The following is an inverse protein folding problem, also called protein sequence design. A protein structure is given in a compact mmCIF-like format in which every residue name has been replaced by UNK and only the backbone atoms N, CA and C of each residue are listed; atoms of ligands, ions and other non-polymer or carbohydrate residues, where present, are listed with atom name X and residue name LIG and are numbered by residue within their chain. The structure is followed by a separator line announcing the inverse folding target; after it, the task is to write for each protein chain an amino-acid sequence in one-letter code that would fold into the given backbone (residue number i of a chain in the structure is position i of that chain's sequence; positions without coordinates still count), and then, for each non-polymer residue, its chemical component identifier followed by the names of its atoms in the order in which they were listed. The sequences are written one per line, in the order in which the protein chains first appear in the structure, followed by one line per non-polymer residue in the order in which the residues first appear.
data_IF_474946867641
#
_entry.id   IF_474946867641
#
_cell.length_a   1.000
_cell.length_b   1.000
_cell.length_c   1.000
_cell.angle_alpha   90.00
_cell.angle_beta   90.00
_cell.angle_gamma   90.00
#
_symmetry.space_group_name_H-M   'P 1'
#
loop_
_entity.id
_entity.type
_entity.pdbx_description
1 polymer ?
#
# COMPACT_ATOMS: atom_id res chain seq x y z
N UNK A 1 15.35 8.26 -0.20
CA UNK A 1 14.66 6.61 -0.14
C UNK A 1 15.31 5.43 -1.56
N UNK A 2 14.70 4.44 -1.43
CA UNK A 2 14.83 3.73 -2.35
C UNK A 2 13.99 3.09 -3.20
N UNK A 3 13.62 3.30 -4.58
CA UNK A 3 12.97 2.88 -5.53
C UNK A 3 12.94 1.63 -5.39
N UNK A 4 11.57 0.95 -5.53
CA UNK A 4 11.70 -0.52 -5.92
C UNK A 4 10.53 -0.83 -7.21
N UNK A 5 10.93 -1.86 -7.78
CA UNK A 5 9.53 -2.25 -8.82
C UNK A 5 8.65 -2.23 -8.46
N UNK A 6 7.26 -2.18 -9.81
CA UNK A 6 5.85 -2.35 -9.27
C UNK A 6 5.70 -3.29 -8.99
N UNK A 7 6.13 -4.61 -9.51
CA UNK A 7 5.89 -6.08 -8.59
C UNK A 7 6.26 -6.27 -7.26
N UNK A 8 7.94 -5.00 -6.89
CA UNK A 8 7.84 -5.66 -5.07
C UNK A 8 6.85 -5.12 -4.62
N UNK A 9 6.10 -3.70 -4.76
CA UNK A 9 5.14 -2.84 -4.43
C UNK A 9 4.20 -4.02 -4.34
N UNK A 10 3.67 -4.33 -5.26
CA UNK A 10 2.36 -5.02 -5.68
C UNK A 10 2.55 -6.08 -4.40
N UNK A 11 3.85 -6.82 -4.22
CA UNK A 11 4.19 -7.73 -3.20
C UNK A 11 3.67 -7.61 -2.11
N UNK A 12 4.46 -6.17 -1.79
CA UNK A 12 4.21 -5.89 -0.15
C UNK A 12 3.06 -5.43 -0.04
N UNK A 13 2.14 -4.99 -0.97
CA UNK A 13 0.94 -4.52 -0.51
C UNK A 13 -0.03 -5.79 -0.35
N UNK A 14 0.04 -6.62 -1.55
CA UNK A 14 -0.46 -8.39 -1.36
C UNK A 14 -0.56 -9.06 -0.03
N UNK A 15 1.03 -8.66 0.64
CA UNK A 15 1.17 -9.20 2.02
C UNK A 15 0.97 -8.64 3.03
N UNK A 16 0.70 -7.63 3.03
CA UNK A 16 -0.07 -6.95 4.11
C UNK A 16 -1.67 -6.62 4.20
N UNK A 17 -2.13 -7.29 3.32
CA UNK A 17 -3.53 -7.22 3.04
C UNK A 17 -3.91 -8.70 3.79
N UNK A 18 -2.90 -9.66 3.13
CA UNK A 18 -3.33 -10.87 3.50
C UNK A 18 -3.23 -10.99 5.69
N UNK A 19 -1.99 -9.97 6.05
CA UNK A 19 -2.31 -9.88 7.39
C UNK A 19 -3.23 -8.96 7.76
N UNK A 20 -4.33 -8.40 7.14
CA UNK A 20 -5.34 -7.33 7.55
C UNK A 20 -6.59 -8.82 7.17
N UNK A 21 -6.71 -9.21 6.43
CA UNK A 21 -7.23 -10.71 6.12
C UNK A 21 -7.35 -11.34 7.78
N UNK A 22 -6.30 -11.67 8.00
CA UNK A 22 -5.76 -12.26 9.15
C UNK A 22 -5.86 -11.70 10.63
N UNK A 23 -6.29 -10.50 10.45
CA UNK A 23 -6.38 -9.51 11.72
C UNK A 23 -5.38 -9.75 12.67
N UNK A 24 -3.98 -9.67 11.56
CA UNK A 24 -2.70 -9.99 12.55
C UNK A 24 -1.80 -8.55 12.69
N UNK A 25 -1.97 -7.76 13.25
CA UNK A 25 -1.24 -6.47 13.47
C UNK A 25 -0.10 -6.49 13.28
N UNK A 26 0.91 -8.02 13.40
CA UNK A 26 2.51 -7.76 13.77
C UNK A 26 2.96 -7.34 12.41
N UNK A 27 3.66 -6.46 12.36
CA UNK A 27 4.73 -5.55 10.91
C UNK A 27 5.95 -7.22 11.17
N UNK A 28 6.09 -7.11 9.30
CA UNK A 28 6.78 -8.19 8.90
C UNK A 28 8.19 -7.68 8.19
N UNK A 29 8.74 -8.08 7.89
CA UNK A 29 9.98 -8.36 6.61
C UNK A 29 9.85 -9.14 5.72
N UNK A 30 10.39 -8.46 4.09
CA UNK A 30 10.03 -9.30 2.95
C UNK A 30 11.24 -9.05 2.79
N UNK A 31 11.93 -10.09 1.34
CA UNK A 31 13.12 -9.89 0.96
C UNK A 31 12.29 -9.53 -0.73
N UNK A 32 12.61 -8.21 -1.22
CA UNK A 32 12.63 -8.05 -1.82
C UNK A 32 13.53 -7.42 -2.94
N UNK A 33 13.53 -7.75 -4.40
CA UNK A 33 14.64 -7.48 -5.14
C UNK A 33 15.96 -7.52 -4.32
N UNK A 34 16.21 -8.56 -3.52
CA UNK A 34 17.60 -9.11 -2.66
C UNK A 34 17.43 -7.76 -0.99
N UNK A 35 16.45 -7.15 -1.30
CA UNK A 35 16.53 -6.11 0.07
C UNK A 35 16.02 -6.62 1.04
N UNK A 36 16.08 -6.96 2.16
CA UNK A 36 14.85 -6.85 3.51
C UNK A 36 14.42 -5.66 3.70
N UNK A 37 13.10 -5.76 3.48
CA UNK A 37 11.60 -4.25 3.35
C UNK A 37 10.80 -4.46 4.55
N UNK A 38 10.98 -3.41 5.72
CA UNK A 38 9.64 -4.33 6.78
C UNK A 38 8.51 -3.54 6.36
N UNK A 39 7.58 -4.56 6.32
CA UNK A 39 6.20 -3.75 5.74
C UNK A 39 6.21 -3.57 7.42
N UNK A 40 5.81 -2.15 7.85
CA UNK A 40 5.19 -1.47 8.76
C UNK A 40 3.60 -1.73 9.02
N UNK A 41 3.07 -2.33 10.39
CA UNK A 41 2.00 -2.17 10.24
C UNK A 41 1.47 -1.42 11.72
N UNK A 42 0.53 -0.91 11.89
CA UNK A 42 -0.20 -0.10 13.03
C UNK A 42 -1.89 -0.30 13.02
N UNK A 43 -2.34 -0.47 14.07
CA UNK A 43 -3.49 -0.43 13.94
C UNK A 43 -3.80 0.88 14.54
N UNK A 44 -4.46 1.94 14.14
CA UNK A 44 -5.10 3.31 14.50
C UNK A 44 -6.78 3.31 14.37
N UNK A 45 -7.42 2.94 15.42
CA UNK A 45 -9.07 2.67 15.35
C UNK A 45 -9.45 2.10 14.97
N UNK A 46 -10.19 1.75 13.64
CA UNK A 46 -10.98 1.25 12.68
C UNK A 46 -9.66 0.73 11.63
N UNK A 47 -8.57 0.92 11.38
CA UNK A 47 -7.49 0.87 10.38
C UNK A 47 -6.77 0.04 10.61
N UNK A 48 -6.41 -0.33 9.29
CA UNK A 48 -4.87 -1.46 9.64
C UNK A 48 -4.17 -0.39 8.78
N UNK A 49 -3.28 0.16 9.10
CA UNK A 49 -2.53 1.19 8.80
C UNK A 49 -0.82 0.42 7.91
N UNK A 50 -0.46 0.77 7.14
CA UNK A 50 0.16 -0.34 6.84
C UNK A 50 1.20 0.79 5.57
N UNK A 51 2.89 0.39 5.38
CA UNK A 51 3.82 0.78 4.52
C UNK A 51 5.07 0.29 4.52
N UNK A 52 5.97 0.86 3.89
CA UNK A 52 7.05 -0.03 3.56
C UNK A 52 8.37 1.75 3.87
N UNK A 53 8.61 1.97 4.80
CA UNK A 53 9.43 3.21 4.99
C UNK A 53 10.42 3.00 4.22
N UNK A 54 11.12 4.57 3.70
CA UNK A 54 12.03 4.30 3.33
C UNK A 54 11.76 3.29 1.78
N UNK A 55 11.15 3.17 1.41
CA UNK A 55 10.96 3.14 -0.43
C UNK A 55 9.80 3.84 -0.99
N UNK A 56 10.48 3.74 -2.26
CA UNK A 56 9.49 4.55 -3.18
C UNK A 56 9.05 3.73 -4.22
N UNK A 57 7.65 4.20 -5.14
CA UNK A 57 7.68 3.71 -6.30
C UNK A 57 7.59 4.88 -7.72
N UNK A 58 8.57 4.67 -8.56
CA UNK A 58 8.41 5.52 -10.19
C UNK A 58 6.83 6.02 -9.95
N UNK A 59 6.60 7.19 -10.10
CA UNK A 59 5.39 8.20 -10.28
C UNK A 59 4.44 7.26 -11.89
N UNK A 60 4.87 6.86 -12.71
CA UNK A 60 4.70 6.88 -14.16
C UNK A 60 4.05 5.20 -13.65
N UNK A 61 4.18 4.54 -12.78
CA UNK A 61 3.58 3.19 -11.85
C UNK A 61 2.15 3.27 -11.39
N UNK A 62 1.80 4.56 -10.85
CA UNK A 62 0.60 4.66 -10.24
C UNK A 62 -0.79 4.27 -10.61
N UNK A 63 -0.50 4.45 -12.06
CA UNK A 63 -1.85 4.02 -13.05
C UNK A 63 -2.00 2.78 -13.21
N UNK A 64 -0.77 1.92 -12.92
CA UNK A 64 -0.54 0.55 -13.64
C UNK A 64 -1.27 -0.52 -12.29
N UNK A 65 -0.64 0.50 -10.66
CA UNK A 65 -0.81 0.21 -9.79
C UNK A 65 -2.64 0.49 -9.80
N UNK A 66 -3.12 1.54 -9.99
CA UNK A 66 -4.47 1.75 -9.61
C UNK A 66 -5.62 0.46 -10.57
N UNK A 67 -4.85 0.08 -11.35
CA UNK A 67 -5.77 -0.84 -12.28
C UNK A 67 -5.23 -2.08 -11.58
N UNK A 68 -4.38 -2.86 -11.21
CA UNK A 68 -3.81 -3.53 -10.17
C UNK A 68 -4.84 -3.86 -9.10
N UNK A 69 -4.93 -3.24 -8.58
CA UNK A 69 -5.47 -2.83 -7.00
C UNK A 69 -6.91 -3.80 -6.71
N UNK A 70 -7.95 -3.32 -7.67
CA UNK A 70 -9.37 -3.89 -7.69
C UNK A 70 -9.26 -5.05 -7.95
N UNK A 71 -8.50 -5.71 -8.93
CA UNK A 71 -8.44 -7.26 -9.25
C UNK A 71 -7.92 -8.01 -8.37
N UNK A 72 -6.69 -7.75 -7.05
CA UNK A 72 -5.52 -8.05 -6.60
C UNK A 72 -6.79 -7.86 -4.63
N UNK A 73 -6.91 -7.04 -4.67
CA UNK A 73 -7.60 -6.38 -3.34
C UNK A 73 -9.30 -6.28 -3.59
N UNK A 74 -9.80 -6.74 -4.31
CA UNK A 74 -11.01 -7.52 -4.35
C UNK A 74 -11.75 -7.79 -2.73
N UNK A 75 -13.12 -7.21 -2.32
CA UNK A 75 -13.38 -7.57 -1.09
C UNK A 75 -13.67 -8.71 -0.69
N UNK A 76 -13.17 -9.19 0.53
CA UNK A 76 -13.77 -10.76 1.50
C UNK A 76 -15.15 -9.64 1.69
N UNK A 77 -16.25 -10.27 0.58
CA UNK A 77 -17.72 -10.28 1.16
C UNK A 77 -18.78 -9.20 1.30
N UNK A 78 -18.11 -7.92 1.10
CA UNK A 78 -18.87 -7.15 1.30
C UNK A 78 -18.93 -5.74 0.39
N UNK A 79 -20.02 -5.23 -0.75
CA UNK A 79 -20.01 -3.72 -0.95
C UNK A 79 -18.60 -2.79 -1.48
N UNK A 80 -17.88 -2.88 -0.99
CA UNK A 80 -16.45 -1.76 -1.59
C UNK A 80 -15.44 -2.82 -2.19
N UNK A 81 -14.88 -1.77 -3.80
CA UNK A 81 -13.63 -2.54 -4.06
C UNK A 81 -12.60 -1.87 -3.71
N UNK A 82 -11.06 -2.44 -3.39
CA UNK A 82 -10.04 -2.00 -3.26
C UNK A 82 -9.81 -1.00 -4.36
N UNK A 83 -9.39 0.33 -3.57
CA UNK A 83 -8.71 1.40 -5.41
C UNK A 83 -7.44 2.28 -4.27
N UNK A 84 -7.32 3.36 -5.17
CA UNK A 84 -5.83 3.86 -5.49
C UNK A 84 -6.55 5.53 -4.64
N UNK A 85 -6.46 5.77 -3.60
CA UNK A 85 -6.80 7.12 -3.25
C UNK A 85 -5.79 8.04 -3.63
N UNK A 86 -6.19 9.61 -4.41
CA UNK A 86 -6.04 10.57 -5.48
C UNK A 86 -3.79 10.65 -4.54
N UNK A 87 -3.74 11.13 -5.23
CA UNK A 87 -1.82 11.27 -4.40
C UNK A 87 -2.01 12.79 -3.83
N UNK A 88 -0.98 12.70 -2.77
CA UNK A 88 -1.36 13.63 -1.32
C UNK A 88 0.70 14.10 -1.57
N UNK A 89 0.79 15.21 -1.89
CA UNK A 89 2.12 15.79 -1.44
C UNK A 89 2.16 16.15 -0.20
N UNK A 90 3.31 15.59 -0.01
CA UNK A 90 3.79 15.37 1.69
C UNK A 90 5.33 16.14 1.74
N UNK A 91 5.81 17.59 1.80
CA UNK A 91 6.82 17.69 1.05
C UNK A 91 7.36 17.91 -0.22
N UNK A 92 8.33 17.31 -0.87
CA UNK A 92 8.86 16.63 -2.24
C UNK A 92 8.96 15.85 -2.98
N UNK A 93 7.46 15.08 -1.46
CA UNK A 93 7.38 13.21 -1.77
C UNK A 93 5.60 12.85 -1.64
N UNK A 94 5.36 12.28 -3.42
CA UNK A 94 4.15 12.14 -3.37
C UNK A 94 3.81 10.97 -2.35
N UNK A 95 2.33 10.69 -2.18
CA UNK A 95 2.05 9.85 -1.83
C UNK A 95 0.55 9.00 -2.20
N UNK A 96 0.61 7.66 -2.76
CA UNK A 96 -0.46 7.22 -2.89
C UNK A 96 -1.20 5.94 -2.15
N UNK A 97 -2.64 5.98 -1.30
CA UNK A 97 -3.18 4.80 -1.29
C UNK A 97 -3.49 3.43 -1.04
N UNK A 98 -3.32 2.63 -1.33
CA UNK A 98 -4.15 1.56 -1.88
C UNK A 98 -5.51 1.69 -0.11
N UNK A 99 -6.39 1.42 -0.45
CA UNK A 99 -7.24 1.68 0.11
C UNK A 99 -8.43 0.11 0.38
N UNK A 100 -9.10 -0.26 0.85
CA UNK A 100 -10.52 -1.00 1.01
C UNK A 100 -10.76 -0.47 2.43
N UNK A 101 -12.25 0.01 2.31
CA UNK A 101 -13.17 0.20 3.02
C UNK A 101 -13.94 -0.93 3.44
N UNK A 102 -14.16 -1.43 4.91
CA UNK A 102 -15.30 -2.37 5.21
C UNK A 102 -16.01 -2.13 6.20
N UNK A 103 -17.62 -2.57 6.38
CA UNK A 103 -18.07 -1.63 7.21
C UNK A 103 -17.46 -1.91 8.61
N UNK A 104 -16.45 -2.12 8.83
CA UNK A 104 -15.60 -2.53 10.51
C UNK A 104 -14.63 -1.90 10.63
N UNK A 105 -13.68 -2.33 9.54
CA UNK A 105 -12.48 -1.98 9.22
C UNK A 105 -11.77 -1.03 7.79
N UNK A 106 -10.62 -0.76 8.16
CA UNK A 106 -10.07 -0.22 7.17
C UNK A 106 -8.46 -0.37 6.53
N UNK A 107 -8.12 -1.52 5.56
CA UNK A 107 -6.99 -1.40 4.92
C UNK A 107 -6.80 -0.32 4.19
N UNK A 108 -5.28 0.50 4.73
CA UNK A 108 -4.65 1.28 4.05
C UNK A 108 -3.25 1.41 3.99
N UNK A 109 -2.67 0.99 2.65
CA UNK A 109 -1.13 0.83 2.64
C UNK A 109 -0.81 2.41 1.91
N UNK A 110 0.22 2.95 2.70
CA UNK A 110 0.83 3.88 2.19
C UNK A 110 2.38 3.26 1.05
N UNK A 111 1.91 4.49 0.13
CA UNK A 111 3.05 4.01 -1.06
C UNK A 111 3.60 5.54 -1.31
N UNK A 112 4.99 5.16 -0.85
CA UNK A 112 5.64 7.27 -1.48
C UNK A 112 5.90 6.44 -2.68
N UNK A 113 6.14 7.88 -3.12
CA UNK A 113 6.68 8.08 -4.94
C UNK A 113 7.76 8.75 -5.24
N UNK A 114 8.50 8.65 -6.12
CA UNK A 114 9.71 9.12 -6.49
C UNK A 114 9.58 10.42 -6.08
N UNK A 115 8.80 11.41 -6.42
CA UNK A 115 8.41 12.76 -6.76
C UNK A 115 7.15 13.56 -6.03
N UNK A 116 7.10 14.51 -6.10
CA UNK A 116 5.87 14.66 -5.64
C UNK A 116 4.34 14.77 -7.07
N UNK A 117 2.82 15.06 -6.06
CA UNK A 117 2.03 14.59 -7.36
C UNK A 117 2.06 15.71 -7.88
N UNK A 118 2.87 16.71 -8.61
CA UNK A 118 2.73 17.87 -9.72
C UNK A 118 4.55 18.14 -10.43
N UNK A 119 4.28 17.00 -11.82
CA UNK A 119 5.36 16.95 -12.56
C UNK A 119 6.76 17.40 -12.23
#
# INVERSE_FOLDING_TARGET
MITLPLADIETAVSAAFDRYLGQDPQSFDLDLSGRTVRVTIELRDDRFDCGIPGFVMANENVDALGDWVPEHINAAGGEYVGGLAPCKSVGKIGQVNVVLRTKHVMFNFHVNLERDCGA
#
